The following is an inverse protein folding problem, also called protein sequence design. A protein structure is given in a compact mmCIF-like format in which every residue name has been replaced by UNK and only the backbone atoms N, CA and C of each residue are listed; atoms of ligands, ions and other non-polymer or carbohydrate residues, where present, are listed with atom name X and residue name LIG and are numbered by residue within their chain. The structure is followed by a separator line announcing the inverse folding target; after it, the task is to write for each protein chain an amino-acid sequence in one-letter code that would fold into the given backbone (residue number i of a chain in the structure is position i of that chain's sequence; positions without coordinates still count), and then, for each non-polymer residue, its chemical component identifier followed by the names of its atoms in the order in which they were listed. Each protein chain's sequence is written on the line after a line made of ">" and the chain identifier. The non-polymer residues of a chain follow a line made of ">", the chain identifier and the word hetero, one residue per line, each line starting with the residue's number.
data_IF_676617825595
#
_entry.id   IF_676617825595
#
_cell.length_a   1.000
_cell.length_b   1.000
_cell.length_c   1.000
_cell.angle_alpha   90.00
_cell.angle_beta   90.00
_cell.angle_gamma   90.00
#
_symmetry.space_group_name_H-M   'P 1'
#
loop_
_entity.id
_entity.type
_entity.pdbx_description
1 polymer ?
#
# COMPACT_ATOMS: atom_id res chain seq x y z
N UNK A 1 -36.99 -3.68 -18.05
CA UNK A 1 -36.36 -4.38 -19.27
C UNK A 1 -35.23 -3.58 -19.90
N UNK A 2 -34.92 -2.75 -19.82
CA UNK A 2 -34.12 -2.00 -20.88
C UNK A 2 -32.65 -2.31 -20.61
N UNK A 3 -32.19 -2.01 -19.07
CA UNK A 3 -30.82 -2.53 -18.46
C UNK A 3 -30.41 -4.08 -18.71
N UNK A 4 -30.74 -4.95 -19.13
CA UNK A 4 -30.50 -6.02 -19.15
C UNK A 4 -29.77 -6.32 -20.41
N UNK A 5 -30.00 -5.78 -21.31
CA UNK A 5 -29.47 -5.66 -22.59
C UNK A 5 -27.89 -5.25 -23.12
N UNK A 6 -27.28 -4.55 -21.78
CA UNK A 6 -25.90 -3.86 -21.91
C UNK A 6 -24.78 -5.43 -20.94
N UNK A 7 -25.70 -5.68 -20.76
CA UNK A 7 -24.79 -7.29 -19.57
C UNK A 7 -24.61 -8.30 -20.07
N UNK A 8 -25.84 -8.39 -20.92
CA UNK A 8 -25.28 -9.78 -22.21
C UNK A 8 -24.64 -9.72 -22.88
N UNK A 9 -23.84 -8.52 -23.67
CA UNK A 9 -23.10 -8.54 -24.68
C UNK A 9 -21.80 -8.57 -24.42
N UNK A 10 -21.22 -8.32 -22.92
CA UNK A 10 -19.68 -8.39 -22.12
C UNK A 10 -19.85 -10.21 -21.76
N UNK A 11 -21.02 -10.72 -21.50
CA UNK A 11 -20.74 -12.18 -21.56
C UNK A 11 -20.54 -13.31 -22.72
N UNK A 12 -21.13 -12.23 -23.60
CA UNK A 12 -21.83 -13.17 -24.94
C UNK A 12 -20.22 -12.99 -26.00
N UNK A 13 -19.32 -12.47 -25.18
CA UNK A 13 -17.51 -12.87 -26.02
C UNK A 13 -17.05 -13.72 -25.37
N UNK A 14 -17.02 -14.32 -24.36
CA UNK A 14 -16.32 -15.22 -23.83
C UNK A 14 -16.85 -16.94 -23.42
N UNK A 15 -17.70 -16.85 -24.23
CA UNK A 15 -18.42 -18.35 -24.77
C UNK A 15 -17.48 -18.97 -25.75
N UNK A 16 -16.46 -18.03 -26.38
CA UNK A 16 -15.67 -18.81 -27.12
C UNK A 16 -13.95 -18.99 -26.81
N UNK A 17 -14.13 -18.87 -25.21
CA UNK A 17 -12.84 -19.70 -24.90
C UNK A 17 -13.06 -20.83 -24.20
N UNK A 18 -13.81 -22.22 -25.11
CA UNK A 18 -13.54 -23.61 -24.88
C UNK A 18 -11.92 -23.81 -25.00
N UNK A 19 -11.64 -23.17 -24.11
CA UNK A 19 -9.57 -24.20 -23.22
C UNK A 19 -10.34 -25.80 -24.09
N UNK A 20 -9.86 -26.11 -24.78
CA UNK A 20 -10.62 -27.15 -25.46
C UNK A 20 -10.22 -28.70 -24.84
N UNK A 21 -11.25 -29.21 -24.74
CA UNK A 21 -11.40 -30.76 -23.80
C UNK A 21 -11.44 -30.27 -22.08
N UNK A 22 -11.87 -29.43 -21.71
CA UNK A 22 -11.69 -29.37 -20.12
C UNK A 22 -13.32 -29.37 -19.68
N UNK A 23 -13.96 -30.14 -19.23
CA UNK A 23 -14.82 -30.19 -18.75
C UNK A 23 -15.59 -28.56 -18.05
N UNK A 24 -17.00 -28.14 -18.76
CA UNK A 24 -17.35 -27.02 -17.82
C UNK A 24 -17.42 -26.81 -16.44
N UNK A 25 -17.44 -28.15 -15.51
CA UNK A 25 -17.97 -28.15 -14.29
C UNK A 25 -16.90 -27.84 -13.60
N UNK A 26 -16.04 -28.23 -14.09
CA UNK A 26 -14.38 -28.43 -13.57
C UNK A 26 -13.71 -26.60 -13.72
N UNK A 27 -14.01 -26.45 -14.65
CA UNK A 27 -13.54 -24.95 -15.11
C UNK A 27 -14.28 -24.34 -14.02
N UNK A 28 -15.56 -24.04 -14.01
CA UNK A 28 -16.49 -23.37 -13.16
C UNK A 28 -15.98 -23.66 -11.33
N UNK A 29 -15.34 -24.95 -11.15
CA UNK A 29 -14.66 -24.76 -9.77
C UNK A 29 -13.50 -24.68 -9.44
N UNK A 30 -12.41 -24.13 -10.67
CA UNK A 30 -11.22 -23.31 -10.37
C UNK A 30 -11.82 -22.18 -10.52
N UNK A 31 -12.77 -21.33 -11.50
CA UNK A 31 -13.31 -19.95 -11.07
C UNK A 31 -13.14 -19.67 -9.61
N UNK A 32 -14.56 -20.41 -8.80
CA UNK A 32 -15.22 -20.49 -8.06
C UNK A 32 -13.56 -20.79 -6.88
N UNK A 33 -12.61 -21.42 -6.71
CA UNK A 33 -11.43 -21.53 -6.20
C UNK A 33 -10.57 -20.31 -5.97
N UNK A 34 -10.38 -19.65 -7.73
CA UNK A 34 -9.64 -18.71 -7.82
C UNK A 34 -10.02 -17.68 -7.68
N UNK A 35 -11.17 -17.45 -7.69
CA UNK A 35 -11.71 -15.96 -6.87
C UNK A 35 -11.43 -15.77 -5.47
N UNK A 36 -12.02 -16.88 -5.13
CA UNK A 36 -11.83 -17.07 -3.77
C UNK A 36 -10.19 -16.39 -3.38
N UNK A 37 -9.48 -17.01 -4.00
CA UNK A 37 -7.37 -16.18 -3.69
C UNK A 37 -7.97 -15.05 -4.04
N UNK A 38 -8.70 -14.44 -5.36
CA UNK A 38 -8.13 -13.06 -5.62
C UNK A 38 -9.07 -12.13 -4.14
N UNK A 39 -9.81 -12.86 -3.23
CA UNK A 39 -10.37 -12.54 -2.30
C UNK A 39 -11.71 -11.86 -2.81
N UNK A 40 -12.43 -12.72 -3.36
CA UNK A 40 -13.82 -12.35 -3.91
C UNK A 40 -14.43 -13.92 -2.55
N UNK A 41 -16.05 -12.93 -2.73
CA UNK A 41 -17.06 -14.02 -2.20
C UNK A 41 -17.70 -15.06 -3.10
N UNK A 42 -17.58 -16.57 -3.81
CA UNK A 42 -18.36 -16.66 -4.77
C UNK A 42 -20.02 -16.84 -4.60
N UNK A 43 -20.29 -16.64 -3.53
CA UNK A 43 -21.82 -16.66 -3.21
C UNK A 43 -22.29 -15.26 -3.26
N UNK A 44 -21.69 -14.34 -2.88
CA UNK A 44 -22.05 -12.84 -2.91
C UNK A 44 -22.02 -12.12 -4.28
N UNK A 45 -20.14 -12.31 -4.82
CA UNK A 45 -19.88 -12.00 -5.86
C UNK A 45 -20.03 -12.53 -6.90
N UNK A 46 -21.27 -13.11 -7.47
CA UNK A 46 -21.05 -13.72 -8.51
C UNK A 46 -21.38 -12.93 -10.09
N UNK A 47 -22.14 -11.58 -9.87
CA UNK A 47 -21.60 -10.72 -10.83
C UNK A 47 -20.37 -10.43 -11.13
N UNK A 48 -19.21 -10.40 -10.12
CA UNK A 48 -17.79 -10.41 -10.59
C UNK A 48 -17.17 -11.09 -10.81
N UNK A 49 -17.48 -12.57 -10.66
CA UNK A 49 -16.64 -13.44 -10.94
C UNK A 49 -16.15 -13.91 -12.55
N UNK A 50 -16.70 -13.41 -13.61
CA UNK A 50 -15.90 -12.74 -14.65
C UNK A 50 -14.64 -12.34 -14.38
N UNK A 51 -14.19 -11.42 -13.21
CA UNK A 51 -13.12 -11.46 -13.47
C UNK A 51 -12.33 -12.62 -13.04
N UNK A 52 -12.62 -12.78 -12.27
CA UNK A 52 -12.06 -14.63 -11.86
C UNK A 52 -11.39 -15.30 -12.84
N UNK A 53 -12.38 -15.41 -13.50
CA UNK A 53 -12.52 -16.04 -14.62
C UNK A 53 -11.64 -16.04 -15.89
N UNK A 54 -11.23 -14.41 -16.46
CA UNK A 54 -10.28 -14.14 -16.89
C UNK A 54 -8.84 -13.70 -16.27
N UNK A 55 -8.65 -13.69 -15.07
CA UNK A 55 -7.40 -13.77 -14.48
C UNK A 55 -7.14 -15.41 -14.65
N UNK A 56 -8.02 -16.26 -14.82
CA UNK A 56 -7.42 -18.00 -14.79
C UNK A 56 -6.69 -18.26 -16.00
N UNK A 57 -7.46 -17.45 -16.74
CA UNK A 57 -7.19 -17.76 -18.02
C UNK A 57 -5.75 -16.81 -18.58
N UNK A 58 -5.65 -15.67 -18.18
CA UNK A 58 -4.80 -14.76 -18.21
C UNK A 58 -3.26 -15.48 -18.83
N UNK A 59 -2.87 -14.90 -20.10
CA UNK A 59 -1.98 -15.22 -20.82
C UNK A 59 -0.08 -14.65 -19.59
N UNK A 60 0.25 -15.05 -19.91
CA UNK A 60 1.63 -14.78 -19.20
C UNK A 60 2.27 -13.30 -19.76
N UNK A 61 2.55 -12.44 -18.91
CA UNK A 61 2.91 -11.05 -19.85
C UNK A 61 4.61 -10.93 -20.31
N UNK A 62 4.83 -10.65 -21.32
CA UNK A 62 6.04 -10.13 -21.43
C UNK A 62 7.28 -10.03 -20.30
N UNK A 63 8.00 -10.91 -20.56
CA UNK A 63 9.28 -11.12 -20.30
C UNK A 63 9.56 -11.74 -18.92
N UNK A 64 7.99 -12.49 -18.75
CA UNK A 64 7.72 -13.62 -17.49
C UNK A 64 7.93 -14.85 -18.52
N UNK A 65 8.23 -15.61 -17.53
CA UNK A 65 7.80 -17.14 -17.88
C UNK A 65 7.75 -18.51 -17.03
N UNK A 66 6.77 -19.47 -17.42
CA UNK A 66 6.69 -20.04 -16.27
C UNK A 66 7.35 -21.75 -16.33
N UNK A 67 8.16 -21.40 -15.35
CA UNK A 67 9.10 -22.84 -15.23
C UNK A 67 8.65 -23.64 -13.99
N UNK A 68 8.45 -24.92 -14.50
CA UNK A 68 8.43 -26.20 -13.54
C UNK A 68 9.42 -26.12 -12.52
N UNK A 69 9.32 -26.66 -11.14
CA UNK A 69 10.46 -27.35 -10.24
C UNK A 69 10.68 -28.46 -10.41
N UNK A 70 11.42 -28.66 -9.66
CA UNK A 70 11.88 -30.42 -9.51
C UNK A 70 10.45 -31.32 -8.84
N UNK A 71 10.01 -30.83 -7.91
CA UNK A 71 8.57 -31.44 -7.57
C UNK A 71 7.19 -31.36 -8.29
N UNK A 72 7.13 -30.68 -9.41
CA UNK A 72 6.09 -30.61 -10.72
C UNK A 72 5.73 -28.90 -10.13
N UNK A 73 5.71 -28.03 -9.55
CA UNK A 73 5.11 -27.04 -8.75
C UNK A 73 5.30 -25.86 -9.50
N UNK A 74 4.66 -24.91 -10.72
CA UNK A 74 5.31 -24.29 -11.27
C UNK A 74 5.46 -22.89 -10.28
N UNK A 75 6.56 -22.38 -11.26
CA UNK A 75 6.78 -20.89 -10.43
C UNK A 75 6.91 -19.63 -11.72
N UNK A 76 6.83 -18.46 -11.28
CA UNK A 76 7.06 -17.09 -12.76
C UNK A 76 8.41 -16.69 -12.77
N UNK A 77 9.03 -16.67 -13.54
CA UNK A 77 10.48 -16.11 -13.63
C UNK A 77 10.44 -14.89 -14.93
N UNK A 78 11.31 -13.81 -14.03
CA UNK A 78 11.33 -12.90 -15.09
C UNK A 78 12.58 -12.84 -15.67
N UNK A 79 13.06 -12.88 -17.09
CA UNK A 79 14.41 -12.94 -17.34
C UNK A 79 14.50 -11.45 -17.44
N UNK A 80 13.60 -10.19 -17.79
CA UNK A 80 14.57 -8.99 -17.61
C UNK A 80 14.78 -8.62 -16.17
N UNK A 81 14.11 -9.24 -15.61
CA UNK A 81 14.44 -8.19 -14.17
C UNK A 81 15.05 -9.48 -13.06
N UNK A 82 14.99 -10.62 -13.43
CA UNK A 82 15.96 -11.55 -12.59
C UNK A 82 14.56 -12.32 -11.65
N UNK A 83 13.84 -11.62 -11.30
CA UNK A 83 12.57 -12.01 -10.60
C UNK A 83 11.82 -13.44 -10.60
N UNK A 84 11.57 -13.54 -9.22
CA UNK A 84 11.01 -15.18 -9.61
C UNK A 84 9.94 -14.83 -8.24
N UNK A 85 8.61 -15.69 -9.01
CA UNK A 85 7.44 -15.62 -7.76
C UNK A 85 6.89 -16.44 -7.81
N UNK A 86 5.59 -17.12 -7.03
CA UNK A 86 5.23 -18.35 -6.85
C UNK A 86 3.12 -17.71 -7.18
N UNK A 87 2.92 -17.25 -7.43
CA UNK A 87 1.42 -15.91 -7.79
C UNK A 87 2.11 -15.61 -9.51
N UNK A 88 1.10 -15.92 -10.57
CA UNK A 88 0.41 -15.59 -11.71
C UNK A 88 0.97 -13.95 -11.81
N UNK A 89 1.83 -13.05 -12.46
CA UNK A 89 2.55 -11.92 -12.70
C UNK A 89 1.43 -10.99 -12.58
N UNK A 90 0.33 -11.38 -13.31
CA UNK A 90 -0.83 -10.27 -13.26
C UNK A 90 -2.19 -10.59 -12.84
N UNK A 91 -1.66 -11.37 -11.42
CA UNK A 91 -3.05 -11.72 -10.43
C UNK A 91 -2.89 -10.12 -9.67
N UNK A 92 -2.19 -9.64 -8.87
CA UNK A 92 -2.18 -8.81 -8.67
C UNK A 92 -3.08 -7.17 -9.26
N UNK A 93 -3.21 -7.44 -10.42
CA UNK A 93 -3.51 -6.00 -11.15
C UNK A 93 -5.33 -7.07 -11.55
N UNK A 94 -5.38 -8.15 -11.65
CA UNK A 94 -7.07 -8.89 -11.46
C UNK A 94 -7.65 -8.76 -9.83
N UNK A 95 -6.74 -8.40 -8.71
CA UNK A 95 -7.15 -8.49 -7.32
C UNK A 95 -7.23 -6.79 -7.16
N UNK A 96 -6.79 -5.84 -8.24
CA UNK A 96 -7.32 -4.76 -7.88
C UNK A 96 -8.18 -3.93 -8.66
N UNK A 97 -8.32 -4.88 -9.90
CA UNK A 97 -9.37 -4.90 -10.71
C UNK A 97 -10.83 -5.18 -10.10
N UNK A 98 -10.59 -6.03 -9.33
CA UNK A 98 -11.67 -6.42 -8.21
C UNK A 98 -12.21 -5.70 -7.06
N UNK A 99 -11.19 -5.10 -7.20
CA UNK A 99 -11.44 -3.98 -5.60
C UNK A 99 -12.42 -2.84 -6.25
N UNK A 100 -11.73 -2.49 -7.82
CA UNK A 100 -12.58 -1.36 -8.51
C UNK A 100 -13.92 -1.41 -8.43
N UNK A 101 -14.20 -2.72 -9.25
CA UNK A 101 -15.09 -3.06 -9.19
C UNK A 101 -16.04 -3.34 -8.23
N UNK A 102 -15.86 -3.68 -6.78
CA UNK A 102 -16.75 -3.59 -5.44
C UNK A 102 -16.83 -2.25 -5.09
N UNK A 103 -16.10 -1.01 -5.66
CA UNK A 103 -16.37 0.05 -5.39
C UNK A 103 -17.43 0.34 -5.78
N UNK A 104 -17.27 0.26 -7.44
CA UNK A 104 -18.43 0.76 -8.07
C UNK A 104 -19.82 0.12 -7.42
N UNK A 105 -19.57 -0.67 -7.32
CA UNK A 105 -21.23 -1.95 -7.05
C UNK A 105 -21.60 -0.98 -5.54
N UNK A 106 -20.43 -0.73 -4.53
CA UNK A 106 -20.99 -0.23 -3.59
C UNK A 106 -21.47 0.64 -3.79
N UNK A 107 -20.87 2.22 -4.77
CA UNK A 107 -21.12 3.13 -4.91
C UNK A 107 -22.37 2.96 -6.18
N UNK A 108 -23.12 1.77 -6.57
CA UNK A 108 -24.79 2.49 -7.26
C UNK A 108 -23.91 2.60 -8.39
N UNK A 109 -22.57 2.55 -9.09
CA UNK A 109 -22.12 3.28 -9.91
C UNK A 109 -21.92 1.89 -11.25
N UNK A 110 -22.55 1.94 -12.85
CA UNK A 110 -22.45 1.34 -13.52
C UNK A 110 -21.05 0.22 -13.67
N UNK A 111 -20.76 -0.98 -13.46
CA UNK A 111 -19.92 -1.43 -13.64
C UNK A 111 -19.35 -1.93 -15.36
N UNK A 112 -18.58 -1.41 -15.69
CA UNK A 112 -18.04 -0.94 -16.79
C UNK A 112 -16.69 -2.11 -16.80
N UNK A 113 -17.20 -3.28 -17.31
CA UNK A 113 -15.97 -4.21 -17.85
C UNK A 113 -14.97 -4.05 -18.51
N UNK A 114 -15.27 -3.51 -19.36
CA UNK A 114 -14.18 -3.05 -20.70
C UNK A 114 -13.25 -1.99 -20.51
N UNK A 115 -13.94 -0.73 -19.72
CA UNK A 115 -13.04 0.06 -18.77
C UNK A 115 -12.34 -0.54 -17.81
N UNK A 116 -12.67 -1.71 -16.96
CA UNK A 116 -11.99 -2.36 -16.16
C UNK A 116 -10.78 -3.03 -16.67
N UNK A 117 -11.07 -3.66 -17.42
CA UNK A 117 -10.35 -4.34 -18.30
C UNK A 117 -8.95 -3.38 -19.10
N UNK A 118 -9.41 -2.61 -19.68
CA UNK A 118 -8.60 -1.77 -20.52
C UNK A 118 -7.29 -0.93 -19.08
N UNK A 119 -7.97 -0.59 -18.04
CA UNK A 119 -6.91 0.00 -16.94
C UNK A 119 -6.06 -1.05 -16.07
N UNK A 120 -6.69 -2.11 -16.16
CA UNK A 120 -5.80 -3.50 -15.19
C UNK A 120 -5.16 -4.31 -16.21
N UNK A 121 -5.59 -4.61 -17.43
CA UNK A 121 -5.12 -5.78 -18.50
C UNK A 121 -3.92 -5.00 -19.23
N UNK A 122 -4.33 -3.57 -19.89
CA UNK A 122 -3.75 -3.30 -20.77
C UNK A 122 -2.05 -2.47 -20.47
N UNK A 123 -1.99 -2.33 -19.35
CA UNK A 123 -0.82 -1.49 -18.63
C UNK A 123 0.18 -2.42 -18.68
N UNK A 124 0.63 -3.44 -19.26
CA UNK A 124 1.50 -4.56 -19.07
C UNK A 124 2.54 -4.48 -20.39
N UNK A 125 2.25 -3.35 -21.25
CA UNK A 125 3.42 -3.08 -22.00
C UNK A 125 4.15 -2.01 -21.92
N UNK A 126 4.12 -1.27 -20.66
CA UNK A 126 5.10 -0.08 -20.29
C UNK A 126 5.42 0.26 -18.95
N UNK A 127 5.31 -0.66 -17.80
CA UNK A 127 5.98 -0.66 -16.46
C UNK A 127 6.74 -1.35 -16.19
N UNK A 128 8.34 -1.25 -16.38
CA UNK A 128 9.14 -1.19 -14.90
C UNK A 128 9.35 -0.05 -14.78
N UNK A 129 8.86 0.26 -13.41
CA UNK A 129 9.25 1.05 -12.47
C UNK A 129 10.86 0.92 -12.65
N UNK A 130 11.58 2.05 -13.48
CA UNK A 130 12.92 1.75 -13.68
C UNK A 130 13.64 2.35 -11.95
N UNK A 131 14.08 1.12 -11.26
CA UNK A 131 14.86 1.28 -10.23
C UNK A 131 16.28 2.41 -10.93
N UNK A 132 15.81 3.66 -10.50
CA UNK A 132 16.69 4.65 -11.12
C UNK A 132 18.08 4.48 -10.22
N UNK A 133 18.95 3.98 -10.35
CA UNK A 133 20.44 3.67 -9.95
C UNK A 133 20.64 4.94 -9.62
N UNK A 134 21.03 5.47 -8.86
CA UNK A 134 22.40 5.97 -8.35
C UNK A 134 23.14 6.94 -9.41
N UNK A 135 22.53 7.72 -10.16
CA UNK A 135 23.53 8.67 -11.23
C UNK A 135 24.20 9.92 -9.94
N UNK A 136 24.96 9.58 -8.80
CA UNK A 136 26.07 10.54 -8.60
C UNK A 136 26.48 11.20 -10.01
N UNK A 137 26.12 12.55 -10.32
CA UNK A 137 26.70 13.40 -10.96
C UNK A 137 28.11 14.15 -10.06
N UNK A 138 29.17 13.61 -10.85
CA UNK A 138 30.27 14.67 -9.78
C UNK A 138 30.51 16.15 -10.48
N UNK A 139 30.02 16.62 -9.97
CA UNK A 139 30.20 18.44 -10.55
C UNK A 139 32.19 18.53 -10.88
N UNK A 140 32.17 18.70 -11.81
CA UNK A 140 33.90 19.36 -12.33
C UNK A 140 33.72 20.98 -11.54
N UNK A 141 34.36 21.63 -11.18
CA UNK A 141 34.95 22.75 -10.74
C UNK A 141 34.81 24.07 -11.29
N UNK A 142 34.19 25.02 -10.80
CA UNK A 142 34.49 26.59 -10.98
C UNK A 142 35.11 26.94 -12.08
N UNK A 143 34.71 27.63 -13.28
CA UNK A 143 35.34 28.82 -13.34
C UNK A 143 33.77 30.36 -13.30
N UNK A 144 34.55 31.18 -13.26
CA UNK A 144 34.04 32.67 -13.25
C UNK A 144 33.59 32.70 -14.48
N UNK A 145 33.09 33.79 -15.16
CA UNK A 145 33.04 35.26 -15.51
C UNK A 145 31.57 36.01 -15.93
N UNK A 146 31.30 37.08 -16.08
CA UNK A 146 30.72 37.86 -16.18
C UNK A 146 29.58 37.57 -17.77
N UNK A 147 28.51 38.55 -17.02
CA UNK A 147 27.64 39.48 -18.14
C UNK A 147 26.54 39.23 -18.59
N UNK A 148 25.40 40.32 -18.53
CA UNK A 148 25.04 40.69 -19.58
C UNK A 148 22.96 40.41 -19.96
N UNK A 149 22.49 40.95 -19.72
CA UNK A 149 21.24 41.37 -20.61
C UNK A 149 21.08 41.28 -21.91
N UNK A 150 19.63 40.91 -22.30
CA UNK A 150 18.48 41.18 -23.56
C UNK A 150 17.52 40.36 -23.39
N UNK A 151 15.99 40.38 -23.32
CA UNK A 151 15.33 41.60 -23.76
C UNK A 151 14.73 40.42 -24.98
N UNK A 152 13.53 40.47 -25.31
CA UNK A 152 12.33 39.91 -26.28
C UNK A 152 12.29 38.93 -27.07
N UNK A 153 11.32 37.76 -27.43
CA UNK A 153 10.46 38.03 -28.20
C UNK A 153 9.41 37.15 -28.24
N UNK A 154 8.10 38.40 -28.30
CA UNK A 154 6.14 37.52 -28.31
C UNK A 154 6.42 36.84 -29.90
N UNK A 155 6.01 35.93 -30.39
CA UNK A 155 5.55 35.55 -31.51
C UNK A 155 4.14 34.43 -31.37
N UNK A 156 3.51 35.20 -32.40
CA UNK A 156 1.96 34.72 -32.33
C UNK A 156 1.51 33.56 -32.60
N UNK A 157 0.31 32.83 -32.41
CA UNK A 157 -0.41 31.68 -33.06
C UNK A 157 -1.28 31.94 -34.31
N UNK A 158 -1.44 31.22 -35.24
CA UNK A 158 -3.29 31.15 -35.83
C UNK A 158 -3.32 29.59 -35.60
N UNK A 159 -4.65 29.52 -35.25
CA UNK A 159 -5.62 28.80 -34.98
C UNK A 159 -6.06 28.02 -36.63
N UNK A 160 -6.96 26.65 -36.51
CA UNK A 160 -7.86 26.41 -37.19
C UNK A 160 -8.91 24.93 -36.94
N UNK A 161 -9.79 25.11 -35.99
CA UNK A 161 -11.13 24.67 -35.69
C UNK A 161 -10.99 22.70 -36.00
N UNK A 162 -12.62 22.10 -35.40
CA UNK A 162 -13.51 22.73 -34.71
C UNK A 162 -14.41 22.55 -33.67
N UNK A 163 -15.21 23.06 -33.06
CA UNK A 163 -16.27 22.63 -31.82
C UNK A 163 -17.36 21.49 -32.00
N UNK A 164 -17.63 21.07 -31.03
CA UNK A 164 -19.07 20.66 -30.57
C UNK A 164 -19.21 19.81 -29.68
N UNK A 165 -20.33 19.62 -27.89
CA UNK A 165 -21.00 20.51 -27.82
C UNK A 165 -20.59 19.91 -25.81
N UNK A 166 -20.81 20.87 -25.17
CA UNK A 166 -20.57 20.26 -23.66
C UNK A 166 -22.08 19.46 -23.22
N UNK A 167 -22.29 18.78 -22.42
CA UNK A 167 -23.28 17.94 -21.96
C UNK A 167 -23.02 18.34 -20.72
N UNK A 168 -24.78 18.76 -20.52
CA UNK A 168 -24.90 19.47 -19.20
C UNK A 168 -25.00 17.67 -18.17
N UNK A 169 -24.46 18.23 -17.15
CA UNK A 169 -24.59 17.49 -15.70
C UNK A 169 -25.01 18.41 -14.46
N UNK A 170 -25.69 18.80 -13.95
CA UNK A 170 -26.42 19.24 -12.96
C UNK A 170 -25.28 18.30 -11.94
N UNK A 171 -24.35 20.01 -11.13
CA UNK A 171 -24.41 19.51 -9.70
C UNK A 171 -25.28 19.07 -9.13
N UNK A 172 -25.68 18.05 -8.31
CA UNK A 172 -26.44 17.49 -7.38
C UNK A 172 -25.17 17.38 -6.00
N UNK A 173 -25.43 18.10 -4.95
CA UNK A 173 -24.72 18.16 -3.38
C UNK A 173 -25.93 17.35 -3.27
N UNK A 174 -25.39 16.17 -2.79
CA UNK A 174 -26.05 15.52 -1.32
C UNK A 174 -25.09 15.44 -0.40
N UNK A 175 -24.82 15.97 0.86
CA UNK A 175 -24.26 15.70 1.93
C UNK A 175 -25.02 14.12 2.06
N UNK A 176 -24.05 13.18 2.75
CA UNK A 176 -24.26 11.80 3.02
C UNK A 176 -23.22 12.57 4.58
N UNK A 177 -23.63 12.48 5.80
CA UNK A 177 -23.17 12.64 7.32
C UNK A 177 -22.89 10.59 7.36
N UNK A 178 -22.02 10.22 6.88
CA UNK A 178 -21.70 8.93 7.56
C UNK A 178 -20.37 8.99 8.10
N UNK A 179 -21.01 8.42 9.46
CA UNK A 179 -20.56 7.75 10.97
C UNK A 179 -19.15 6.89 10.62
N UNK A 180 -18.03 7.25 10.85
CA UNK A 180 -16.12 6.80 10.93
C UNK A 180 -16.39 6.45 12.48
N UNK A 181 -17.04 5.77 12.96
CA UNK A 181 -16.88 5.47 14.22
C UNK A 181 -16.83 3.82 14.75
N UNK A 182 -17.33 2.69 13.46
CA UNK A 182 -17.30 1.47 13.76
C UNK A 182 -16.36 0.73 13.59
N UNK A 183 -15.09 1.30 13.55
CA UNK A 183 -13.82 0.51 12.62
C UNK A 183 -12.65 0.53 13.81
N UNK A 184 -12.94 1.19 15.20
CA UNK A 184 -11.69 1.48 16.03
C UNK A 184 -11.38 0.62 16.86
N UNK A 185 -12.67 -0.21 17.54
CA UNK A 185 -13.03 -1.12 18.26
C UNK A 185 -12.49 -2.28 18.28
N UNK A 186 -11.85 -3.08 17.18
CA UNK A 186 -11.38 -4.36 17.41
C UNK A 186 -9.52 -4.95 16.93
N UNK A 187 -8.81 -4.28 17.70
CA UNK A 187 -7.96 -4.60 17.93
C UNK A 187 -7.25 -4.11 19.12
N UNK A 188 -7.95 -4.73 20.37
CA UNK A 188 -7.24 -4.83 21.56
C UNK A 188 -7.73 -5.74 22.52
N UNK A 189 -8.25 -6.91 21.78
CA UNK A 189 -8.67 -8.09 22.51
C UNK A 189 -7.90 -9.34 22.37
N UNK A 190 -6.28 -9.21 22.47
CA UNK A 190 -5.72 -10.89 22.08
C UNK A 190 -4.17 -10.30 22.61
N UNK A 191 -4.43 -9.81 23.88
CA UNK A 191 -2.95 -10.42 25.00
C UNK A 191 -2.77 -9.77 26.42
N UNK A 192 -3.48 -10.84 27.09
CA UNK A 192 -3.30 -10.57 28.90
C UNK A 192 -1.71 -10.36 29.37
N UNK A 193 -1.83 -10.05 30.10
CA UNK A 193 -1.00 -9.73 31.21
C UNK A 193 0.13 -8.86 31.30
N UNK A 194 0.39 -7.91 32.03
CA UNK A 194 0.05 -7.52 33.09
C UNK A 194 1.33 -7.41 33.98
N UNK A 195 2.67 -6.64 33.68
CA UNK A 195 3.50 -6.19 35.36
C UNK A 195 3.40 -4.65 34.70
N UNK A 196 3.40 -4.09 35.58
CA UNK A 196 3.47 -2.40 35.83
C UNK A 196 5.05 -2.10 36.64
N UNK A 197 5.79 -1.27 35.53
CA UNK A 197 6.84 -0.97 36.39
C UNK A 197 6.70 1.11 35.98
N UNK A 198 6.57 1.14 37.24
CA UNK A 198 6.65 2.12 38.24
C UNK A 198 8.01 2.80 37.50
N UNK A 199 7.96 4.30 37.21
CA UNK A 199 9.16 5.25 37.00
C UNK A 199 9.96 5.36 38.31
N UNK A 200 11.17 5.17 38.73
CA UNK A 200 12.63 5.65 39.42
C UNK A 200 13.22 7.14 38.95
N UNK A 201 12.33 8.04 39.70
CA UNK A 201 12.58 9.14 39.66
C UNK A 201 14.18 9.10 40.98
N UNK A 202 15.43 8.98 39.93
CA UNK A 202 16.60 8.55 41.15
C UNK A 202 17.24 10.35 41.20
N UNK A 203 16.60 10.94 42.55
CA UNK A 203 17.02 12.23 42.47
C UNK A 203 17.87 11.99 43.80
N UNK A 204 19.44 12.50 43.21
CA UNK A 204 20.55 12.92 44.29
C UNK A 204 20.29 13.43 45.34
N UNK A 205 20.82 12.91 46.71
CA UNK A 205 20.92 14.06 47.62
C UNK A 205 21.90 13.28 49.24
N UNK A 206 22.60 13.37 49.58
CA UNK A 206 23.66 13.46 50.36
C UNK A 206 22.75 13.43 51.78
N UNK A 207 23.04 12.69 52.57
CA UNK A 207 23.77 12.80 53.99
C UNK A 207 24.02 11.96 55.20
N UNK A 208 24.92 11.62 56.03
CA UNK A 208 25.61 10.92 56.95
C UNK A 208 24.88 9.78 57.86
N UNK A 209 25.80 8.62 58.00
CA UNK A 209 26.19 8.62 59.96
C UNK A 209 25.48 7.54 60.16
N UNK A 210 26.97 6.47 60.18
CA UNK A 210 27.28 5.66 61.39
C UNK A 210 26.09 4.45 62.50
N UNK A 211 27.00 3.01 62.02
CA UNK A 211 27.44 2.50 63.22
C UNK A 211 26.39 1.72 63.53
N UNK A 212 26.70 0.43 63.96
CA UNK A 212 26.98 -0.93 65.11
C UNK A 212 26.22 -1.77 64.45
N UNK A 213 27.55 -2.66 64.99
CA UNK A 213 27.46 -4.25 65.05
C UNK A 213 27.03 -5.00 66.30
N UNK A 214 25.59 -5.90 65.79
CA UNK A 214 25.32 -6.80 66.87
C UNK A 214 24.78 -8.29 66.02
N UNK A 215 25.47 -8.90 66.52
CA UNK A 215 25.55 -10.46 66.22
C UNK A 215 24.12 -11.45 66.83
N UNK A 216 23.40 -12.01 66.67
CA UNK A 216 22.77 -13.43 67.12
C UNK A 216 21.78 -14.60 66.26
N UNK A 217 22.42 -15.23 65.28
CA UNK A 217 21.42 -16.23 65.81
C UNK A 217 20.21 -16.73 65.31
N UNK A 218 19.42 -17.17 64.22
CA UNK A 218 18.58 -18.62 64.80
C UNK A 218 18.89 -19.56 63.51
N UNK A 219 18.87 -20.88 63.94
CA UNK A 219 19.00 -22.22 63.14
C UNK A 219 17.56 -22.09 62.71
N UNK A 220 17.28 -23.49 61.79
CA UNK A 220 16.01 -25.04 61.96
C UNK A 220 15.50 -25.04 61.08
N UNK A 221 15.91 -25.61 59.59
CA UNK A 221 14.95 -26.19 58.72
C UNK A 221 14.48 -27.84 59.65
N UNK A 222 13.30 -27.74 59.43
CA UNK A 222 12.34 -28.99 59.62
C UNK A 222 12.56 -29.96 58.80
N UNK A 223 12.83 -31.15 59.60
CA UNK A 223 12.80 -32.87 59.05
C UNK A 223 11.44 -33.20 59.18
N UNK A 224 11.17 -34.18 57.80
CA UNK A 224 10.30 -34.98 57.90
C UNK A 224 10.68 -36.53 57.57
N UNK A 225 10.64 -37.49 58.46
CA UNK A 225 10.86 -38.28 58.72
C UNK A 225 9.93 -39.81 58.77
N UNK A 226 9.92 -41.09 58.32
CA UNK A 226 9.23 -41.93 58.19
C UNK A 226 10.16 -43.44 57.70
N UNK A 227 11.10 -44.08 58.24
CA UNK A 227 10.70 -44.82 59.27
C UNK A 227 10.02 -46.42 58.12
N UNK A 228 10.61 -47.77 57.76
CA UNK A 228 11.02 -48.62 58.61
C UNK A 228 11.69 -50.00 57.39
N UNK A 229 12.41 -50.37 58.28
CA UNK A 229 12.65 -52.09 57.91
C UNK A 229 13.41 -52.38 57.19
N UNK A 230 14.92 -52.73 57.73
CA UNK A 230 15.81 -53.88 57.01
C UNK A 230 15.36 -54.95 56.58
N UNK A 231 15.85 -55.91 55.95
CA UNK A 231 17.11 -56.67 56.93
C UNK A 231 18.56 -56.76 55.80
N UNK A 232 18.94 -57.13 56.60
CA UNK A 232 21.12 -57.68 56.72
C UNK A 232 21.23 -58.67 55.74
N UNK A 233 22.29 -58.84 55.29
CA UNK A 233 23.41 -59.62 54.94
C UNK A 233 23.39 -59.82 53.45
N UNK A 234 24.09 -59.25 53.19
CA UNK A 234 25.16 -60.04 52.20
C UNK A 234 26.24 -59.35 51.44
N UNK A 235 27.87 -60.16 51.78
CA UNK A 235 28.91 -59.25 51.67
C UNK A 235 28.63 -59.56 49.98
N UNK A 236 29.01 -58.28 49.11
CA UNK A 236 29.55 -58.45 48.32
C UNK A 236 30.55 -57.21 47.34
N UNK A 237 31.40 -57.59 47.54
CA UNK A 237 32.57 -56.93 47.51
C UNK A 237 32.94 -56.95 45.71
N UNK A 238 31.81 -55.33 45.13
CA UNK A 238 32.17 -55.72 44.09
C UNK A 238 33.50 -54.28 44.06
N UNK A 239 34.53 -54.47 44.02
CA UNK A 239 35.51 -53.33 44.05
C UNK A 239 35.38 -53.65 42.66
N UNK A 240 34.95 -52.07 42.17
CA UNK A 240 35.23 -51.88 40.55
C UNK A 240 36.83 -51.63 40.10
N UNK A 241 37.08 -53.17 39.79
CA UNK A 241 38.81 -53.00 39.45
C UNK A 241 39.22 -51.65 38.34
N UNK A 242 39.24 -50.59 38.74
CA UNK A 242 39.74 -49.95 37.95
C UNK A 242 41.44 -50.58 37.12
N UNK A 243 40.37 -51.13 35.55
CA UNK A 243 41.25 -51.39 34.55
C UNK A 243 41.77 -50.35 34.42
N UNK A 244 43.07 -50.26 34.24
CA UNK A 244 44.17 -48.91 34.29
C UNK A 244 43.91 -49.28 32.53
N UNK A 245 42.94 -48.13 31.83
CA UNK A 245 42.94 -48.17 30.32
C UNK A 245 44.62 -47.59 30.03
N UNK A 246 44.89 -48.58 28.84
CA UNK A 246 46.62 -48.68 28.46
C UNK A 246 46.38 -46.60 28.42
N UNK A 247 48.04 -46.40 28.49
CA UNK A 247 48.55 -45.21 28.06
C UNK A 247 47.51 -44.63 26.55
N UNK A 248 47.58 -45.59 25.86
CA UNK A 248 47.23 -44.77 24.01
C UNK A 248 45.60 -45.03 24.15
N UNK A 249 45.12 -45.55 25.34
CA UNK A 249 43.49 -45.42 25.54
C UNK A 249 43.25 -44.08 25.64
N UNK A 250 43.75 -44.05 26.44
CA UNK A 250 43.99 -42.29 27.31
C UNK A 250 43.98 -41.15 26.04
N UNK A 251 45.17 -41.88 24.96
CA UNK A 251 45.81 -40.53 24.37
C UNK A 251 44.27 -40.45 23.21
N UNK A 252 43.51 -41.15 22.80
CA UNK A 252 42.58 -41.74 21.29
C UNK A 252 41.45 -41.10 22.36
N UNK A 253 41.48 -40.60 23.73
CA UNK A 253 40.09 -40.27 24.15
C UNK A 253 40.30 -38.54 24.75
N UNK A 254 41.50 -38.10 24.86
CA UNK A 254 41.74 -36.46 24.74
C UNK A 254 42.02 -36.22 23.32
N UNK A 255 42.19 -37.16 22.32
CA UNK A 255 42.55 -36.93 20.83
C UNK A 255 40.90 -36.58 20.11
N UNK A 256 39.97 -37.13 20.89
CA UNK A 256 38.18 -37.29 20.46
C UNK A 256 37.63 -35.99 21.39
N UNK A 257 38.07 -35.74 22.80
CA UNK A 257 37.69 -34.61 23.36
C UNK A 257 38.13 -33.36 22.70
N UNK A 258 39.46 -33.32 22.33
CA UNK A 258 40.03 -32.32 21.63
C UNK A 258 38.81 -32.00 20.20
N UNK A 259 38.63 -33.01 19.46
CA UNK A 259 38.01 -32.84 18.26
C UNK A 259 36.53 -32.03 18.48
N UNK A 260 36.07 -32.61 19.27
CA UNK A 260 34.41 -32.30 19.86
C UNK A 260 34.55 -30.85 20.33
N UNK A 261 35.24 -30.47 20.96
CA UNK A 261 35.95 -29.39 21.88
C UNK A 261 36.14 -28.21 20.20
N UNK A 262 36.61 -28.41 19.24
CA UNK A 262 37.19 -27.50 18.26
C UNK A 262 35.89 -27.40 17.51
N UNK A 263 34.83 -28.75 17.32
CA UNK A 263 33.56 -28.65 16.44
C UNK A 263 32.78 -27.60 17.49
N UNK A 264 32.52 -28.00 18.48
CA UNK A 264 31.59 -26.69 19.71
C UNK A 264 32.20 -25.62 19.60
N UNK A 265 33.39 -25.14 19.21
CA UNK A 265 33.89 -23.78 18.81
C UNK A 265 33.64 -23.33 17.83
N UNK A 266 33.51 -24.50 16.36
CA UNK A 266 32.88 -23.63 15.09
C UNK A 266 31.98 -23.88 14.86
N UNK A 267 31.02 -24.01 15.59
CA UNK A 267 29.29 -24.40 15.96
C UNK A 267 29.03 -22.24 16.52
N UNK A 268 29.84 -22.59 17.26
CA UNK A 268 29.61 -21.24 18.56
C UNK A 268 30.20 -19.86 17.31
N UNK A 269 31.26 -20.24 17.02
CA UNK A 269 31.58 -19.09 15.82
C UNK A 269 30.43 -18.71 14.35
N UNK A 270 30.16 -19.55 14.01
CA UNK A 270 28.81 -19.94 12.94
C UNK A 270 27.53 -18.74 13.52
N UNK A 271 26.92 -19.52 14.61
CA UNK A 271 26.29 -19.13 15.30
C UNK A 271 26.18 -17.28 15.88
N UNK A 272 27.55 -16.58 16.14
CA UNK A 272 28.12 -15.77 16.12
C UNK A 272 27.33 -14.49 15.06
N UNK A 273 28.37 -15.40 13.96
CA UNK A 273 28.13 -15.31 12.34
C UNK A 273 26.93 -14.84 11.78
N UNK A 274 25.91 -15.53 12.07
CA UNK A 274 24.79 -15.74 11.76
C UNK A 274 23.93 -14.45 12.72
N UNK A 275 24.19 -14.30 14.21
CA UNK A 275 23.65 -13.18 14.62
C UNK A 275 24.11 -12.14 14.36
N UNK A 276 25.35 -11.39 13.53
CA UNK A 276 25.86 -10.82 12.90
C UNK A 276 24.80 -10.21 11.81
N UNK A 277 24.43 -11.14 10.80
CA UNK A 277 23.70 -11.15 9.59
C UNK A 277 22.14 -10.54 10.06
N UNK A 278 21.46 -11.25 11.61
CA UNK A 278 20.24 -11.26 12.03
C UNK A 278 20.63 -9.50 12.12
N UNK A 279 21.26 -8.92 13.26
CA UNK A 279 21.55 -7.81 13.42
C UNK A 279 21.80 -6.70 12.30
N UNK A 280 22.11 -7.13 11.24
CA UNK A 280 22.17 -6.06 9.93
C UNK A 280 20.91 -6.27 9.40
N UNK A 281 20.43 -7.22 8.50
CA UNK A 281 19.25 -7.39 8.41
C UNK A 281 18.17 -6.47 9.46
N UNK A 282 17.99 -6.64 10.80
CA UNK A 282 17.13 -5.78 10.96
C UNK A 282 17.28 -4.17 11.56
N UNK A 283 18.75 -3.82 11.24
CA UNK A 283 19.00 -2.39 10.78
C UNK A 283 18.44 -2.41 9.38
N UNK A 284 18.63 -2.70 8.56
CA UNK A 284 18.11 -2.55 7.22
C UNK A 284 16.42 -2.02 7.23
N UNK A 285 15.77 -3.29 8.14
CA UNK A 285 14.31 -3.33 7.80
C UNK A 285 14.27 -2.07 8.94
N UNK A 286 14.59 -1.42 9.76
CA UNK A 286 14.63 -0.40 10.83
C UNK A 286 14.33 1.00 9.57
N UNK A 287 15.74 1.01 8.92
CA UNK A 287 16.55 1.89 8.01
C UNK A 287 14.95 1.92 6.77
N UNK A 288 14.76 0.77 6.24
CA UNK A 288 13.31 0.75 5.21
C UNK A 288 12.25 1.49 5.85
N UNK A 289 11.77 0.81 7.08
CA UNK A 289 10.64 1.42 7.19
C UNK A 289 10.52 3.11 7.51
N UNK A 290 11.90 3.45 8.14
CA UNK A 290 12.13 4.90 8.39
C UNK A 290 11.59 5.52 6.86
N UNK A 291 12.26 5.18 6.01
CA UNK A 291 12.45 6.06 4.82
C UNK A 291 10.57 5.55 4.01
N UNK A 292 9.91 4.38 4.92
CA UNK A 292 8.48 4.97 4.28
C UNK A 292 7.72 5.35 4.84
N UNK A 293 7.92 5.67 6.05
CA UNK A 293 7.23 6.73 7.34
C UNK A 293 7.59 7.83 6.84
N UNK A 294 8.53 8.44 6.39
CA UNK A 294 8.60 9.96 5.82
C UNK A 294 8.17 9.95 4.14
N UNK A 295 8.19 9.07 3.44
CA UNK A 295 7.42 9.07 2.08
C UNK A 295 6.26 9.20 2.12
N UNK A 296 5.37 8.31 3.37
CA UNK A 296 4.37 8.85 3.78
C UNK A 296 3.74 10.08 4.39
N UNK A 297 4.47 10.76 5.26
CA UNK A 297 3.96 12.01 5.54
C UNK A 297 4.37 13.03 4.76
N UNK A 298 5.54 12.90 3.54
CA UNK A 298 5.44 13.87 2.40
C UNK A 298 4.47 13.54 1.94
N UNK A 299 3.78 12.60 1.22
CA UNK A 299 2.67 12.28 0.39
C UNK A 299 1.37 12.82 1.18
N UNK A 300 1.49 12.83 2.40
CA UNK A 300 0.30 13.54 3.17
C UNK A 300 0.28 14.99 3.25
N UNK A 301 1.88 15.09 3.66
CA UNK A 301 1.88 17.02 3.60
C UNK A 301 0.91 17.58 1.90
N UNK A 302 1.90 16.77 0.23
CA UNK A 302 1.14 17.10 -0.77
C UNK A 302 -0.57 16.77 -1.21
N UNK A 303 -0.95 15.73 -0.29
CA UNK A 303 -2.33 15.72 -0.95
C UNK A 303 -3.32 16.92 0.20
N UNK A 304 -2.73 16.99 1.28
CA UNK A 304 -3.28 18.18 1.85
C UNK A 304 -3.27 19.55 1.42
N UNK A 305 -2.30 20.15 0.62
CA UNK A 305 -1.86 20.91 -0.20
C UNK A 305 -2.35 20.93 -1.44
N UNK A 306 -2.62 19.64 -2.15
CA UNK A 306 -3.54 19.45 -3.50
C UNK A 306 -5.16 19.75 -2.70
N UNK A 307 -5.79 19.84 -1.80
CA UNK A 307 -6.81 19.48 -1.11
C UNK A 307 -7.20 21.10 -0.97
N UNK A 308 -6.21 22.20 -0.22
CA UNK A 308 -6.22 23.19 -0.44
C UNK A 308 -6.48 23.63 -1.74
N UNK A 309 -5.90 23.66 -2.74
CA UNK A 309 -5.37 23.94 -3.89
C UNK A 309 -6.97 24.23 -4.63
N UNK A 310 -7.47 22.86 -4.61
CA UNK A 310 -8.91 22.81 -5.11
C UNK A 310 -10.13 23.31 -4.59
N UNK A 311 -9.87 23.49 -3.45
CA UNK A 311 -10.76 24.15 -2.60
C UNK A 311 -10.62 26.08 -2.70
N UNK A 312 -9.86 26.41 -3.09
CA UNK A 312 -9.40 27.83 -3.34
C UNK A 312 -9.85 27.61 -4.97
N UNK A 313 -9.69 27.01 -5.87
CA UNK A 313 -10.45 27.10 -7.41
C UNK A 313 -11.84 26.61 -7.39
N UNK A 314 -12.17 25.87 -6.44
CA UNK A 314 -13.77 25.68 -6.43
C UNK A 314 -14.65 27.15 -6.00
N UNK A 315 -13.63 28.29 -4.96
CA UNK A 315 -13.93 29.38 -4.53
C UNK A 315 -14.14 29.86 -5.85
N UNK A 316 -12.83 30.41 -6.47
CA UNK A 316 -12.86 31.35 -7.64
C UNK A 316 -13.74 30.78 -8.77
N UNK A 317 -14.12 29.60 -9.22
CA UNK A 317 -14.77 29.10 -10.09
C UNK A 317 -16.51 29.72 -10.14
N UNK A 318 -16.68 29.89 -8.59
CA UNK A 318 -18.58 30.13 -8.49
C UNK A 318 -17.57 31.92 -8.35
N UNK A 319 -16.98 32.46 -7.88
CA UNK A 319 -16.81 33.85 -8.15
C UNK A 319 -16.57 34.64 -9.14
N UNK A 320 -16.05 33.50 -10.14
CA UNK A 320 -15.95 33.78 -11.71
C UNK A 320 -17.69 34.04 -12.32
N UNK A 321 -18.55 32.85 -11.83
CA UNK A 321 -19.81 32.87 -12.60
C UNK A 321 -21.02 33.91 -11.64
N UNK A 322 -20.60 33.83 -10.62
CA UNK A 322 -20.95 35.24 -10.23
C UNK A 322 -21.01 36.84 -10.84
N UNK A 323 -19.43 36.92 -10.71
CA UNK A 323 -19.33 37.73 -11.71
C UNK A 323 -19.83 37.71 -13.37
N UNK A 324 -19.84 36.95 -13.79
CA UNK A 324 -20.55 36.58 -15.06
C UNK A 324 -21.90 37.19 -14.92
N UNK A 325 -22.83 36.47 -14.16
CA UNK A 325 -24.17 36.54 -13.91
C UNK A 325 -24.25 38.59 -13.89
N UNK A 326 -23.34 38.80 -13.17
CA UNK A 326 -23.54 40.52 -12.66
C UNK A 326 -23.30 41.41 -14.03
N UNK A 327 -22.51 40.86 -14.69
CA UNK A 327 -21.75 41.72 -16.17
C UNK A 327 -23.16 41.01 -17.14
N UNK A 328 -23.81 39.72 -17.37
CA UNK A 328 -24.67 39.73 -18.40
C UNK A 328 -26.32 40.87 -17.78
N UNK A 329 -26.47 40.75 -16.07
CA UNK A 329 -27.70 41.74 -15.92
C UNK A 329 -26.91 43.49 -16.33
N UNK A 330 -25.68 44.00 -16.05
CA UNK A 330 -25.14 45.46 -16.34
C UNK A 330 -25.04 45.44 -18.31
N UNK A 331 -25.15 44.29 -19.04
CA UNK A 331 -25.09 44.53 -20.74
C UNK A 331 -26.76 44.69 -20.68
N UNK A 332 -27.58 44.02 -19.77
CA UNK A 332 -29.26 44.53 -20.59
C UNK A 332 -29.35 45.74 -19.57
N UNK A 333 -29.50 46.08 -18.74
CA UNK A 333 -29.49 47.21 -18.34
C UNK A 333 -28.66 48.21 -19.31
N UNK A 334 -27.49 48.39 -19.64
CA UNK A 334 -26.95 49.30 -20.96
C UNK A 334 -27.55 49.01 -21.73
N UNK A 335 -28.50 47.88 -22.71
CA UNK A 335 -29.17 47.79 -23.77
C UNK A 335 -30.32 48.59 -23.60
N UNK A 336 -31.38 48.05 -22.41
CA UNK A 336 -32.58 49.43 -22.27
C UNK A 336 -32.26 50.37 -22.01
N UNK A 337 -30.99 51.22 -21.52
CA UNK A 337 -30.46 52.41 -21.73
C UNK A 337 -30.60 52.93 -22.85
N UNK A 338 -30.07 52.49 -24.02
CA UNK A 338 -29.84 52.86 -25.06
C UNK A 338 -31.10 53.02 -25.82
N UNK A 339 -32.07 51.83 -25.87
CA UNK A 339 -33.37 51.93 -26.16
C UNK A 339 -33.82 52.80 -25.99
N UNK A 340 -33.88 53.71 -24.47
CA UNK A 340 -34.87 54.32 -24.14
C UNK A 340 -33.86 55.93 -24.61
N UNK A 341 -32.88 56.14 -25.14
CA UNK A 341 -32.28 57.25 -25.29
C UNK A 341 -32.51 57.20 -26.81
N UNK A 342 -32.31 56.45 -27.19
CA UNK A 342 -33.10 56.18 -28.97
C UNK A 342 -34.24 56.75 -29.42
N UNK A 343 -35.74 56.10 -28.16
CA UNK A 343 -36.72 56.67 -28.19
C UNK A 343 -36.67 57.99 -27.82
N UNK A 344 -36.29 58.60 -27.27
CA UNK A 344 -35.82 60.42 -26.57
C UNK A 344 -35.38 60.69 -27.89
N UNK A 345 -34.58 60.53 -28.59
CA UNK A 345 -34.04 60.92 -29.26
C UNK A 345 -34.74 61.11 -30.79
N UNK A 346 -35.99 60.09 -31.01
CA UNK A 346 -36.67 60.25 -31.62
C UNK A 346 -37.97 61.17 -31.41
N UNK A 347 -38.57 61.17 -30.07
CA UNK A 347 -39.49 61.99 -29.51
C UNK A 347 -39.23 63.50 -30.15
N UNK A 348 -37.83 63.83 -29.29
CA UNK A 348 -37.07 64.93 -29.93
C UNK A 348 -36.87 65.08 -31.29
N UNK A 349 -36.71 64.54 -31.90
CA UNK A 349 -36.91 64.36 -33.28
C UNK A 349 -38.05 64.73 -34.16
N UNK A 350 -39.21 64.34 -33.65
CA UNK A 350 -40.91 64.46 -33.57
C UNK A 350 -41.04 66.05 -33.25
N UNK A 351 -40.96 66.42 -32.39
CA UNK A 351 -41.24 67.40 -31.67
C UNK A 351 -40.39 68.55 -32.51
N UNK A 352 -39.07 68.57 -32.65
CA UNK A 352 -38.62 69.63 -33.44
C UNK A 352 -39.49 69.65 -34.78
N UNK A 353 -39.80 68.23 -35.60
CA UNK A 353 -40.33 68.75 -37.18
C UNK A 353 -41.85 69.46 -36.73
N UNK A 354 -42.70 69.02 -35.72
CA UNK A 354 -43.77 69.72 -35.37
C UNK A 354 -43.57 71.42 -34.81
N UNK A 355 -42.67 71.42 -34.12
CA UNK A 355 -42.52 73.28 -33.56
C UNK A 355 -41.93 74.15 -35.19
N UNK A 356 -41.18 73.41 -36.57
CA UNK A 356 -41.13 73.87 -37.33
C UNK A 356 -42.18 73.82 -38.62
N UNK A 357 -43.48 72.79 -38.13
CA UNK A 357 -44.77 73.20 -39.43
C UNK A 357 -45.41 74.21 -38.49
N UNK A 358 -45.38 74.54 -37.40
CA UNK A 358 -46.26 75.93 -36.92
C UNK A 358 -45.72 77.47 -36.52
N UNK A 359 -44.38 77.12 -37.03
CA UNK A 359 -43.72 78.58 -37.53
C UNK A 359 -43.54 78.47 -38.95
#
# INVERSE_FOLDING_TARGET
>A
MQQHQGYAHAVMQFDELSLGGVDPDIFMEGVMEHSKYLGMDPERDQDLLWIARKSLVADIPPGWHQVMTQEGVPYYYNDESGDSRWEHPSDQDYKAMYREATRMKAAGEPIDAVRLTRLFTQHHQYHQPNTSHLAITSHPHGAANHGQYSSDAWAESPQLHPASPPSHHQAVASGFDGDWSEYAEEVREATGEGIAYSPRDDDESDDDGGGDDTVVTKHGHTSAAADSQGPTDATGHVGAAMVPLRLDDHRALVESLYAELNECKKKLELQREHQDVVDALQRTVHDIAGQLEAQLRETLTAHEATKAAQNELATATRDKHTNAEKVAELEETLKQVRQQLAKEAQDNLTLRQEVKTLT
#
